data_IF_411708021247
#
_entry.id   IF_411708021247
#
_cell.length_a   1.000
_cell.length_b   1.000
_cell.length_c   1.000
_cell.angle_alpha   90.00
_cell.angle_beta   90.00
_cell.angle_gamma   90.00
#
_symmetry.space_group_name_H-M   'P 1'
#
loop_
_entity.id
_entity.type
_entity.pdbx_description
1 polymer ?
#
# COMPACT_ATOMS: atom_id res chain seq x y z
N UNK A 1 -63.20 4.77 -35.53
CA UNK A 1 -62.32 6.21 -35.31
C UNK A 1 -61.41 5.96 -33.91
N UNK A 2 -60.73 4.79 -33.80
CA UNK A 2 -60.01 4.91 -32.31
C UNK A 2 -58.89 4.20 -32.47
N UNK A 3 -57.73 5.16 -31.99
CA UNK A 3 -56.48 3.84 -31.75
C UNK A 3 -55.45 4.58 -32.20
N UNK A 4 -55.28 6.07 -32.32
CA UNK A 4 -53.72 6.49 -32.49
C UNK A 4 -53.27 7.27 -30.77
N UNK A 5 -53.78 7.30 -29.87
CA UNK A 5 -53.52 7.97 -29.04
C UNK A 5 -52.88 7.07 -28.16
N UNK A 6 -53.13 5.44 -28.05
CA UNK A 6 -52.23 4.68 -26.76
C UNK A 6 -50.54 4.91 -27.40
N UNK A 7 -50.28 4.25 -28.51
CA UNK A 7 -48.64 4.29 -28.77
C UNK A 7 -47.83 5.01 -28.65
N UNK A 8 -47.91 6.35 -28.51
CA UNK A 8 -47.45 7.44 -28.43
C UNK A 8 -46.77 7.85 -26.73
N UNK A 9 -47.80 7.52 -25.98
CA UNK A 9 -47.99 7.59 -24.53
C UNK A 9 -47.43 6.16 -23.77
N UNK A 10 -47.36 5.31 -24.78
CA UNK A 10 -46.70 3.73 -24.05
C UNK A 10 -45.09 4.01 -24.67
N UNK A 11 -44.63 4.50 -26.14
CA UNK A 11 -43.52 5.03 -26.20
C UNK A 11 -42.95 6.44 -25.35
N UNK A 12 -43.07 6.96 -24.78
CA UNK A 12 -43.18 8.01 -24.05
C UNK A 12 -42.37 7.45 -22.69
N UNK A 13 -43.63 6.56 -22.11
CA UNK A 13 -43.80 5.66 -20.71
C UNK A 13 -42.10 4.81 -20.71
N UNK A 14 -41.90 4.24 -21.91
CA UNK A 14 -40.78 3.21 -22.27
C UNK A 14 -39.74 3.57 -22.24
N UNK A 15 -39.42 5.04 -22.79
CA UNK A 15 -38.07 6.07 -23.03
C UNK A 15 -37.98 6.61 -21.18
N UNK A 16 -38.91 7.05 -20.87
CA UNK A 16 -39.19 6.94 -19.39
C UNK A 16 -38.80 6.09 -18.38
N UNK A 17 -39.05 4.80 -18.63
CA UNK A 17 -38.24 3.71 -17.59
C UNK A 17 -36.83 3.74 -18.06
N UNK A 18 -36.65 3.07 -19.30
CA UNK A 18 -35.21 3.00 -20.20
C UNK A 18 -34.11 3.93 -19.20
N UNK A 19 -34.52 5.16 -19.43
CA UNK A 19 -33.62 6.30 -18.81
C UNK A 19 -33.65 6.48 -17.51
N UNK A 20 -34.70 6.03 -16.67
CA UNK A 20 -34.47 5.76 -15.07
C UNK A 20 -33.68 4.58 -14.88
N UNK A 21 -34.08 3.72 -15.53
CA UNK A 21 -32.81 2.24 -15.35
C UNK A 21 -31.55 2.32 -15.99
N UNK A 22 -31.50 3.42 -16.96
CA UNK A 22 -29.81 3.66 -17.40
C UNK A 22 -29.09 4.48 -16.19
N UNK A 23 -30.07 5.44 -15.78
CA UNK A 23 -29.39 6.33 -14.57
C UNK A 23 -29.40 5.48 -13.09
N UNK A 24 -29.88 4.36 -12.97
CA UNK A 24 -29.72 3.64 -11.39
C UNK A 24 -28.25 2.67 -11.62
N UNK A 25 -28.20 1.96 -12.78
CA UNK A 25 -27.13 1.25 -13.38
C UNK A 25 -25.72 1.82 -13.19
N UNK A 26 -26.12 3.51 -13.88
CA UNK A 26 -24.78 4.05 -13.51
C UNK A 26 -24.02 4.61 -12.19
N UNK A 27 -25.44 4.89 -11.26
CA UNK A 27 -25.10 5.21 -9.90
C UNK A 27 -23.51 3.78 -9.28
N UNK A 28 -24.11 2.17 -9.72
CA UNK A 28 -23.54 1.40 -8.80
C UNK A 28 -22.09 1.50 -9.27
N UNK A 29 -21.76 1.33 -10.31
CA UNK A 29 -19.85 1.57 -10.29
C UNK A 29 -19.33 2.84 -9.77
N UNK A 30 -19.60 3.87 -9.46
CA UNK A 30 -19.08 4.90 -8.79
C UNK A 30 -18.70 4.67 -7.65
N UNK A 31 -19.57 4.00 -6.49
CA UNK A 31 -19.39 3.87 -5.79
C UNK A 31 -18.18 2.99 -5.57
N UNK A 32 -18.41 2.16 -5.70
CA UNK A 32 -16.81 0.70 -5.74
C UNK A 32 -16.30 1.55 -6.46
N UNK A 33 -15.84 2.40 -7.02
CA UNK A 33 -14.54 2.77 -7.50
C UNK A 33 -14.09 3.93 -6.23
N UNK A 34 -14.62 4.55 -5.73
CA UNK A 34 -14.30 5.37 -4.68
C UNK A 34 -13.85 4.64 -3.34
N UNK A 35 -14.71 3.43 -3.34
CA UNK A 35 -14.01 2.60 -2.17
C UNK A 35 -12.70 2.19 -2.35
N UNK A 36 -12.78 1.20 -3.59
CA UNK A 36 -11.63 1.07 -4.46
C UNK A 36 -10.30 1.88 -4.06
N UNK A 37 -10.28 2.76 -4.58
CA UNK A 37 -9.59 4.26 -4.73
C UNK A 37 -9.31 4.48 -2.88
N UNK A 38 -10.37 4.75 -2.22
CA UNK A 38 -9.86 5.00 -0.21
C UNK A 38 -9.21 3.51 0.02
N UNK A 39 -9.61 2.13 -0.30
CA UNK A 39 -8.80 1.15 0.15
C UNK A 39 -7.01 1.37 -0.42
N UNK A 40 -6.76 2.06 -1.67
CA UNK A 40 -5.52 1.81 -2.42
C UNK A 40 -4.70 2.94 -1.09
N UNK A 41 -5.50 4.30 -0.78
CA UNK A 41 -5.36 4.97 -0.01
C UNK A 41 -4.61 4.44 1.16
N UNK A 42 -5.45 3.84 1.85
CA UNK A 42 -5.14 3.12 3.35
C UNK A 42 -3.91 2.41 3.01
N UNK A 43 -3.96 1.58 1.98
CA UNK A 43 -2.83 0.58 2.30
C UNK A 43 -1.59 1.14 1.48
N UNK A 44 -1.81 2.22 0.68
CA UNK A 44 -0.39 3.26 1.21
C UNK A 44 0.35 3.64 2.54
N UNK A 45 -0.75 4.43 2.91
CA UNK A 45 -0.38 5.19 4.12
C UNK A 45 -0.34 3.85 5.37
N UNK A 46 -0.31 2.88 5.04
CA UNK A 46 -0.12 1.94 6.02
C UNK A 46 1.47 1.43 5.49
N UNK A 47 1.83 0.98 4.37
CA UNK A 47 2.84 0.93 3.79
C UNK A 47 3.83 2.06 4.45
N UNK A 48 3.37 3.38 4.05
CA UNK A 48 4.44 4.64 4.68
C UNK A 48 4.67 4.24 6.46
N UNK A 49 3.82 3.73 7.15
CA UNK A 49 3.70 4.00 8.54
C UNK A 49 4.72 2.88 8.74
N UNK A 50 5.13 2.06 7.97
CA UNK A 50 6.44 0.19 8.37
C UNK A 50 7.12 1.01 7.67
N UNK A 51 7.57 1.70 6.90
CA UNK A 51 8.83 2.22 6.34
C UNK A 51 9.50 3.33 7.19
N UNK A 52 8.43 4.53 8.01
CA UNK A 52 8.63 5.01 9.14
C UNK A 52 9.00 4.44 10.33
N UNK A 53 8.21 3.46 10.69
CA UNK A 53 8.63 2.81 11.77
C UNK A 53 9.90 2.27 11.77
N UNK A 54 10.66 2.14 10.77
CA UNK A 54 11.77 1.50 9.88
C UNK A 54 12.88 2.13 10.05
N UNK A 55 12.55 3.59 9.95
CA UNK A 55 13.56 4.41 10.01
C UNK A 55 13.91 5.09 11.61
N UNK A 56 12.54 4.79 12.26
CA UNK A 56 12.76 5.36 13.60
C UNK A 56 13.34 4.28 14.39
N UNK A 57 13.61 3.51 14.12
CA UNK A 57 14.52 2.17 14.69
C UNK A 57 16.37 2.53 14.78
N UNK A 58 16.59 3.28 14.01
CA UNK A 58 18.07 3.19 13.57
C UNK A 58 19.03 4.06 14.34
N UNK A 59 18.39 5.05 15.04
CA UNK A 59 18.95 5.78 15.69
C UNK A 59 19.33 5.35 17.33
N UNK A 60 18.53 3.94 17.75
CA UNK A 60 18.27 2.98 19.25
C UNK A 60 19.27 2.23 18.69
N UNK A 61 19.63 1.72 17.39
CA UNK A 61 20.85 0.64 16.98
C UNK A 61 21.82 1.62 16.92
N UNK A 62 21.56 2.59 16.42
CA UNK A 62 23.44 3.36 16.21
C UNK A 62 23.77 3.68 17.52
N UNK A 63 22.93 3.86 18.60
CA UNK A 63 23.14 4.21 19.58
C UNK A 63 23.55 3.08 20.81
N UNK A 64 23.24 1.85 20.67
CA UNK A 64 23.39 0.61 21.12
C UNK A 64 25.10 0.22 20.53
N UNK A 65 24.85 0.22 19.11
CA UNK A 65 26.28 -0.03 18.62
C UNK A 65 27.76 0.79 18.84
N UNK A 66 27.28 2.34 18.98
CA UNK A 66 28.48 3.17 19.84
C UNK A 66 29.13 2.37 21.16
N UNK A 67 28.58 1.63 21.80
CA UNK A 67 29.15 1.07 22.97
C UNK A 67 30.30 -0.20 22.53
N UNK A 68 29.74 -0.33 21.62
CA UNK A 68 31.15 -1.26 21.13
C UNK A 68 31.78 -0.96 20.19
N UNK A 69 33.06 -0.83 20.48
CA UNK A 69 34.51 -0.33 20.23
C UNK A 69 34.87 -0.64 19.09
N UNK A 70 34.78 -1.99 18.80
CA UNK A 70 35.13 -2.97 17.66
C UNK A 70 34.02 -3.01 16.99
N UNK A 71 32.86 -2.53 16.86
CA UNK A 71 31.98 -2.50 15.63
C UNK A 71 32.25 -1.91 14.56
N UNK A 72 31.94 -2.87 13.04
CA UNK A 72 32.32 -2.15 11.58
C UNK A 72 31.72 -0.80 11.79
N UNK A 73 32.50 0.47 11.16
CA UNK A 73 32.30 1.55 11.30
C UNK A 73 31.46 2.08 9.86
N UNK A 74 32.12 1.21 9.35
CA UNK A 74 31.89 1.46 7.35
C UNK A 74 30.15 1.11 7.30
N UNK A 75 29.85 0.13 7.85
CA UNK A 75 28.59 -0.94 7.67
C UNK A 75 27.50 0.45 8.48
N UNK A 76 27.96 0.87 9.79
CA UNK A 76 27.24 1.99 10.60
C UNK A 76 26.89 2.94 9.60
N UNK A 77 27.85 3.72 8.81
CA UNK A 77 27.85 4.66 8.14
C UNK A 77 27.01 4.63 7.17
N UNK A 78 27.11 3.71 6.32
CA UNK A 78 26.09 2.84 5.09
C UNK A 78 24.62 2.90 5.64
N UNK A 79 24.48 2.42 6.99
CA UNK A 79 23.07 2.70 7.40
C UNK A 79 22.73 3.99 7.68
N UNK A 80 23.56 4.97 8.16
CA UNK A 80 22.91 6.43 8.56
C UNK A 80 22.64 7.29 7.46
N UNK A 81 23.51 7.12 6.03
CA UNK A 81 23.37 7.22 5.06
C UNK A 81 22.53 6.68 3.97
N UNK A 82 21.99 5.75 4.10
CA UNK A 82 21.27 5.34 3.31
C UNK A 82 19.27 5.46 4.20
N UNK A 83 19.61 5.59 5.48
CA UNK A 83 18.62 6.46 6.17
C UNK A 83 18.08 8.01 5.42
N UNK A 84 19.17 8.64 6.24
CA UNK A 84 19.09 10.05 5.22
C UNK A 84 18.65 10.07 4.01
N UNK A 85 18.96 9.27 3.22
CA UNK A 85 18.18 9.26 1.67
C UNK A 85 16.87 8.77 1.57
N UNK A 86 16.40 7.72 1.67
CA UNK A 86 15.04 7.13 2.57
C UNK A 86 14.17 8.11 3.01
N UNK A 87 14.71 8.85 4.01
CA UNK A 87 13.89 10.28 4.75
C UNK A 87 13.21 11.92 4.16
N UNK A 88 14.61 11.72 3.11
CA UNK A 88 14.53 12.56 2.30
C UNK A 88 13.51 12.71 1.09
N UNK A 89 13.09 11.67 0.79
CA UNK A 89 11.97 11.69 -0.20
C UNK A 89 10.36 11.93 0.54
N UNK A 90 10.27 12.98 0.00
CA UNK A 90 8.61 13.10 0.65
C UNK A 90 7.29 12.25 0.19
N UNK A 91 7.18 11.66 0.12
CA UNK A 91 5.67 10.58 -0.72
C UNK A 91 4.55 10.76 0.20
N UNK A 92 3.60 11.42 -0.99
CA UNK A 92 2.92 12.13 -0.70
C UNK A 92 1.42 11.32 -1.87
N UNK A 93 0.45 10.84 -1.12
CA UNK A 93 -0.89 9.92 -2.33
C UNK A 93 -0.07 10.33 -3.77
N UNK A 94 -0.42 11.67 -4.41
CA UNK A 94 0.35 11.64 -5.74
C UNK A 94 1.49 11.01 -6.20
N UNK A 95 2.41 10.36 -5.17
CA UNK A 95 3.64 9.47 -5.30
C UNK A 95 3.06 8.55 -6.42
N UNK A 96 2.27 8.20 -6.33
CA UNK A 96 1.43 6.79 -6.77
C UNK A 96 0.98 6.89 -8.33
N UNK A 97 0.72 8.33 -8.07
CA UNK A 97 0.32 8.40 -9.96
C UNK A 97 1.67 8.83 -10.85
N UNK A 98 2.82 9.22 -9.75
CA UNK A 98 4.40 9.09 -10.72
C UNK A 98 4.79 8.10 -10.16
N UNK A 99 5.25 7.59 -11.83
CA UNK A 99 6.16 6.42 -11.69
C UNK A 99 7.72 6.62 -11.11
N UNK A 100 8.01 7.97 -11.80
CA UNK A 100 9.77 8.12 -11.64
C UNK A 100 9.54 8.54 -10.03
N UNK A 101 8.78 9.20 -9.09
CA UNK A 101 8.84 9.42 -8.03
C UNK A 101 8.99 8.17 -6.78
N UNK A 102 7.75 7.03 -7.40
CA UNK A 102 7.60 5.79 -6.61
C UNK A 102 8.93 5.20 -7.45
N UNK A 103 9.42 5.23 -8.07
CA UNK A 103 11.00 4.82 -8.69
C UNK A 103 12.25 4.64 -7.91
N UNK A 104 12.01 6.07 -7.45
CA UNK A 104 12.89 6.55 -6.72
C UNK A 104 12.96 6.47 -5.24
N UNK A 105 11.35 6.66 -4.58
CA UNK A 105 11.16 6.06 -3.35
C UNK A 105 11.90 4.42 -3.25
N UNK A 106 11.37 3.82 -4.35
CA UNK A 106 11.51 1.80 -3.90
C UNK A 106 13.18 1.64 -3.73
N UNK A 107 13.69 2.43 -4.66
CA UNK A 107 15.03 2.19 -4.66
C UNK A 107 15.85 2.88 -3.42
N UNK A 108 15.53 3.75 -2.95
CA UNK A 108 15.39 4.37 -1.69
C UNK A 108 15.50 3.44 -0.51
N UNK A 109 14.35 2.70 -0.40
CA UNK A 109 14.04 1.76 0.38
C UNK A 109 14.78 0.55 0.75
N UNK A 110 14.62 0.34 -0.97
CA UNK A 110 15.51 -0.96 -1.16
C UNK A 110 17.00 -0.85 -0.56
N UNK A 111 17.63 -0.03 -1.13
CA UNK A 111 19.00 0.71 -0.09
C UNK A 111 19.05 1.03 1.44
N UNK A 112 18.29 1.25 1.95
CA UNK A 112 18.27 0.95 3.41
C UNK A 112 17.84 -0.10 3.89
N UNK A 113 16.65 -1.31 3.34
CA UNK A 113 16.75 -2.47 3.33
C UNK A 113 17.85 -3.44 3.40
N UNK A 114 18.58 -2.96 2.50
CA UNK A 114 19.88 -4.03 2.28
C UNK A 114 20.83 -3.89 3.20
N UNK A 115 20.93 -2.12 3.60
CA UNK A 115 22.24 -1.56 4.37
C UNK A 115 21.49 -2.34 6.00
N UNK A 116 20.04 -1.99 6.40
CA UNK A 116 20.31 -2.77 7.43
C UNK A 116 19.92 -4.43 7.86
N UNK A 117 19.99 -5.01 6.48
CA UNK A 117 20.29 -6.09 6.59
C UNK A 117 21.82 -6.96 7.08
N UNK A 118 22.50 -6.20 6.48
CA UNK A 118 24.03 -5.89 6.50
C UNK A 118 24.35 -6.07 7.87
N UNK A 119 23.80 -5.18 8.29
CA UNK A 119 24.29 -4.46 9.66
C UNK A 119 23.61 -5.56 10.18
N UNK A 120 22.63 -6.12 10.53
CA UNK A 120 21.97 -7.66 11.29
C UNK A 120 23.26 -8.55 11.04
N UNK A 121 23.75 -9.00 10.05
CA UNK A 121 24.87 -10.27 9.72
C UNK A 121 25.96 -9.53 10.74
N UNK A 122 26.34 -8.33 10.22
CA UNK A 122 27.37 -8.32 11.00
C UNK A 122 27.39 -8.24 13.14
N UNK A 123 26.10 -7.90 12.73
CA UNK A 123 26.00 -7.89 14.74
C UNK A 123 25.82 -9.07 15.01
N UNK A 124 25.43 -10.18 14.37
CA UNK A 124 25.56 -11.52 14.75
C UNK A 124 26.99 -12.27 15.56
N UNK A 125 27.71 -11.59 14.88
CA UNK A 125 29.94 -11.80 15.76
C UNK A 125 29.23 -11.05 17.29
N UNK A 126 28.64 -9.94 17.67
CA UNK A 126 28.58 -9.33 18.73
C UNK A 126 27.59 -9.55 19.21
N UNK A 127 27.57 -11.10 20.67
CA UNK A 127 26.47 -11.48 21.46
C UNK A 127 25.37 -10.62 21.89
N UNK A 128 26.28 -9.53 22.43
CA UNK A 128 25.49 -8.35 22.88
C UNK A 128 24.47 -7.10 22.05
N UNK A 129 25.28 -7.67 21.15
CA UNK A 129 24.03 -6.63 20.21
C UNK A 129 23.27 -7.42 19.52
N UNK A 130 23.22 -8.74 19.56
CA UNK A 130 22.25 -9.81 19.16
C UNK A 130 21.23 -9.74 20.34
N UNK A 131 21.42 -9.52 21.47
CA UNK A 131 20.74 -10.15 22.70
C UNK A 131 20.01 -8.42 22.66
N UNK A 132 20.44 -7.29 21.92
CA UNK A 132 19.95 -5.93 22.23
C UNK A 132 18.37 -5.98 22.15
N UNK A 133 17.03 -5.22 22.57
CA UNK A 133 15.80 -5.65 21.85
C UNK A 133 15.98 -5.04 20.95
N UNK A 134 16.58 -3.49 20.72
CA UNK A 134 16.62 -2.43 19.22
C UNK A 134 16.70 -3.69 18.25
N UNK A 135 17.68 -4.39 17.99
CA UNK A 135 18.12 -5.94 16.71
C UNK A 135 17.13 -6.62 17.02
N UNK A 136 16.14 -6.72 17.71
CA UNK A 136 15.29 -8.15 17.67
C UNK A 136 14.52 -7.71 16.93
N UNK A 137 13.88 -6.21 17.64
CA UNK A 137 12.63 -5.33 16.70
C UNK A 137 13.05 -4.65 15.35
N UNK A 138 14.28 -5.23 15.27
CA UNK A 138 14.62 -4.73 14.01
C UNK A 138 14.59 -5.85 12.88
N UNK A 139 14.70 -7.40 13.01
CA UNK A 139 14.59 -8.21 12.52
C UNK A 139 13.16 -8.69 12.37
N UNK A 140 12.24 -8.55 13.28
CA UNK A 140 11.06 -9.12 13.66
C UNK A 140 10.69 -7.69 12.22
N UNK A 141 11.08 -6.69 12.43
CA UNK A 141 10.06 -5.47 11.32
C UNK A 141 10.93 -6.16 9.33
N UNK A 142 11.87 -6.63 9.77
CA UNK A 142 12.56 -7.12 7.76
C UNK A 142 11.62 -8.50 7.57
N UNK A 143 11.68 -9.09 8.61
CA UNK A 143 11.05 -10.42 8.57
C UNK A 143 9.60 -10.38 8.62
N UNK A 144 8.84 -9.31 8.61
CA UNK A 144 7.19 -9.19 8.34
C UNK A 144 7.24 -8.85 6.54
N UNK A 145 7.92 -7.72 6.03
CA UNK A 145 7.15 -7.56 4.39
C UNK A 145 7.46 -8.79 3.61
N UNK A 146 8.30 -10.23 4.29
CA UNK A 146 8.73 -11.15 3.54
C UNK A 146 7.09 -12.06 3.40
N UNK A 147 6.41 -12.14 4.23
CA UNK A 147 5.03 -12.98 4.61
C UNK A 147 3.83 -11.95 3.82
N UNK A 148 4.09 -10.69 4.12
CA UNK A 148 2.75 -9.89 3.66
C UNK A 148 3.39 -9.30 3.00
N UNK A 149 3.82 -9.26 1.36
CA UNK A 149 4.16 -7.90 0.27
C UNK A 149 2.58 -7.07 0.04
N UNK A 150 2.98 -5.94 0.62
CA UNK A 150 1.89 -5.06 -0.01
C UNK A 150 1.12 -5.07 -1.41
N UNK A 151 2.70 -5.22 -2.21
CA UNK A 151 1.85 -5.40 -3.55
C UNK A 151 1.32 -6.46 -3.90
N UNK A 152 1.13 -7.25 -3.14
CA UNK A 152 0.20 -8.44 -3.69
C UNK A 152 -1.28 -8.45 -2.73
N UNK A 153 -1.29 -7.53 -1.94
CA UNK A 153 -2.19 -6.94 -1.43
C UNK A 153 -3.12 -6.09 -2.16
N UNK A 154 -2.11 -5.98 -3.07
CA UNK A 154 -3.01 -4.65 -3.63
C UNK A 154 -3.12 -5.08 -5.45
N UNK A 155 -2.13 -6.10 -5.77
CA UNK A 155 -2.27 -6.87 -7.03
C UNK A 155 -3.49 -8.04 -6.64
N UNK A 156 -3.82 -8.71 -5.64
CA UNK A 156 -5.26 -9.37 -5.21
C UNK A 156 -6.23 -8.91 -5.12
N UNK A 157 -6.64 -7.54 -4.36
CA UNK A 157 -7.44 -6.30 -4.51
C UNK A 157 -7.45 -5.66 -6.34
N UNK A 158 -6.81 -6.11 -7.19
CA UNK A 158 -7.38 -6.28 -8.39
C UNK A 158 -7.99 -7.31 -9.46
N UNK A 159 -7.88 -8.11 -8.56
CA UNK A 159 -9.19 -9.32 -9.17
C UNK A 159 -10.22 -8.71 -8.97
N UNK A 160 -10.80 -7.70 -10.10
CA UNK A 160 -12.54 -8.11 -10.40
C UNK A 160 -13.36 -8.37 -9.86
N UNK A 161 -14.30 -8.65 -8.86
CA UNK A 161 -14.99 -9.62 -8.28
C UNK A 161 -16.27 -9.00 -9.88
N UNK A 162 -16.25 -10.00 -10.48
CA UNK A 162 -17.11 -10.09 -11.42
C UNK A 162 -18.52 -10.55 -10.93
N UNK A 163 -19.01 -10.98 -9.88
CA UNK A 163 -19.78 -11.49 -9.55
C UNK A 163 -20.59 -10.94 -8.81
N UNK A 164 -21.04 -10.10 -8.31
CA UNK A 164 -21.87 -9.18 -7.41
C UNK A 164 -22.96 -8.61 -8.07
N UNK A 165 -23.06 -7.93 -8.83
CA UNK A 165 -24.72 -7.12 -9.64
C UNK A 165 -24.96 -8.74 -10.27
N UNK A 166 -25.22 -10.05 -10.80
CA UNK A 166 -25.82 -10.82 -10.76
C UNK A 166 -26.63 -11.62 -10.03
N UNK A 167 -26.57 -10.95 -8.83
CA UNK A 167 -27.64 -11.57 -7.31
C UNK A 167 -28.60 -10.89 -7.11
N UNK A 168 -28.44 -9.87 -7.38
CA UNK A 168 -29.78 -8.71 -6.79
C UNK A 168 -31.54 -9.45 -8.03
N UNK A 169 -31.19 -9.81 -8.93
CA UNK A 169 -31.96 -10.06 -9.57
C UNK A 169 -32.92 -11.75 -9.49
N UNK A 170 -32.41 -12.41 -8.97
CA UNK A 170 -33.11 -13.80 -8.62
C UNK A 170 -33.76 -13.91 -7.53
N UNK A 171 -34.03 -12.69 -6.60
CA UNK A 171 -35.35 -11.96 -5.58
C UNK A 171 -36.75 -11.81 -6.02
N UNK A 172 -36.66 -11.59 -7.24
CA UNK A 172 -38.18 -11.11 -7.07
C UNK A 172 -39.10 -11.87 -8.36
N UNK A 173 -39.03 -13.31 -7.52
CA UNK A 173 -40.29 -14.16 -8.18
C UNK A 173 -40.88 -14.48 -7.31
#
# INVERSE_FOLDING_TARGET
MTGTTGTWAQRLRTLLLVSIASFVLAGCGYNDFQRLDEQVKAGWSEVLNQYQRRADLIPNIVASVKGEASFEQDTLTKVIEARAKATSIQVTPETLNNPEAFERFQKAQGELGSALSRLIAVSENYPSLKANAAFQDLRVQLEAPRTASPLHAIATSRRWPSTTCSRAASRAT
#
